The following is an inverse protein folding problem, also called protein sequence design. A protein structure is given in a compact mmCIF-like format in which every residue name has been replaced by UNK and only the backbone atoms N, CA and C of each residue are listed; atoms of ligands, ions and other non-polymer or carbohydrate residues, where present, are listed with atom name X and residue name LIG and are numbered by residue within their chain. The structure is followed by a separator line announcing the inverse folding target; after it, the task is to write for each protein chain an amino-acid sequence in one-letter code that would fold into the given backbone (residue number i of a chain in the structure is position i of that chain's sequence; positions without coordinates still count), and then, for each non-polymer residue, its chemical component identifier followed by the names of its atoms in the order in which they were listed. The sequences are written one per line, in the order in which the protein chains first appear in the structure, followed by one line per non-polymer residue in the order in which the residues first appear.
data_IF_298536361146
#
_entry.id   IF_298536361146
#
_cell.length_a   1.000
_cell.length_b   1.000
_cell.length_c   1.000
_cell.angle_alpha   90.00
_cell.angle_beta   90.00
_cell.angle_gamma   90.00
#
_symmetry.space_group_name_H-M   'P 1'
#
loop_
_entity.id
_entity.type
_entity.pdbx_description
1 polymer ?
#
# COMPACT_ATOMS: atom_id res chain seq x y z
N UNK A 1 3.49 -28.15 17.42
CA UNK A 1 4.50 -27.66 16.19
C UNK A 1 5.48 -26.08 16.76
N UNK A 2 5.89 -26.32 16.45
CA UNK A 2 7.06 -24.70 17.11
C UNK A 2 6.58 -23.30 16.23
N UNK A 3 6.30 -22.80 16.75
CA UNK A 3 5.54 -21.62 15.56
C UNK A 3 6.19 -20.35 15.85
N UNK A 4 7.56 -20.74 16.07
CA UNK A 4 9.23 -19.78 15.86
C UNK A 4 9.32 -19.57 14.81
N UNK A 5 8.86 -18.88 14.00
CA UNK A 5 9.82 -18.57 12.65
C UNK A 5 10.31 -16.96 12.73
N UNK A 6 11.55 -17.03 13.19
CA UNK A 6 12.47 -15.47 12.56
C UNK A 6 11.49 -14.77 11.59
N UNK A 7 11.91 -13.33 12.01
CA UNK A 7 11.35 -12.14 12.23
C UNK A 7 10.49 -11.90 11.24
N UNK A 8 8.31 -12.00 11.70
CA UNK A 8 7.68 -11.19 10.39
C UNK A 8 8.08 -9.70 10.02
N UNK A 9 9.40 -9.25 9.73
CA UNK A 9 9.95 -8.20 9.24
C UNK A 9 9.55 -7.40 8.12
N UNK A 10 8.99 -8.91 7.12
CA UNK A 10 9.23 -8.63 5.47
C UNK A 10 6.83 -9.37 5.24
N UNK A 11 6.28 -8.14 5.16
CA UNK A 11 4.52 -8.40 5.08
C UNK A 11 4.70 -9.58 3.90
N UNK A 12 5.64 -9.40 2.67
CA UNK A 12 5.01 -10.54 1.77
C UNK A 12 5.69 -11.65 2.31
N UNK A 13 6.30 -12.14 3.38
CA UNK A 13 6.51 -13.15 3.78
C UNK A 13 5.15 -13.84 4.64
N UNK A 14 4.63 -12.99 5.51
CA UNK A 14 3.64 -12.72 6.37
C UNK A 14 2.27 -13.51 5.28
N UNK A 15 2.09 -12.82 4.06
CA UNK A 15 1.07 -13.31 3.21
C UNK A 15 1.06 -14.83 2.53
N UNK A 16 2.50 -15.04 2.26
CA UNK A 16 3.06 -16.38 1.59
C UNK A 16 2.74 -17.26 3.08
N UNK A 17 3.16 -17.33 4.10
CA UNK A 17 2.60 -18.38 5.26
C UNK A 17 1.57 -18.37 5.46
N UNK A 18 0.36 -17.92 5.39
CA UNK A 18 -0.67 -17.90 5.31
C UNK A 18 -1.52 -18.85 4.58
N UNK A 19 -0.87 -18.35 2.98
CA UNK A 19 -1.37 -18.98 2.69
C UNK A 19 -0.67 -21.06 2.18
N UNK A 20 0.14 -20.76 2.69
CA UNK A 20 0.87 -22.00 2.48
C UNK A 20 0.12 -22.96 4.02
N UNK A 21 -0.31 -22.22 5.40
CA UNK A 21 -0.68 -22.89 6.34
C UNK A 21 -2.35 -23.27 5.96
N UNK A 22 -2.80 -22.12 5.23
CA UNK A 22 -4.65 -22.96 4.60
C UNK A 22 -4.37 -23.86 3.63
N UNK A 23 -3.29 -24.07 2.88
CA UNK A 23 -3.26 -24.87 1.52
C UNK A 23 -2.94 -26.84 2.70
N UNK A 24 -2.38 -26.20 3.48
CA UNK A 24 -1.58 -27.03 4.27
C UNK A 24 -2.57 -28.30 5.14
N UNK A 25 -3.28 -27.01 5.45
CA UNK A 25 -4.92 -27.48 6.39
C UNK A 25 -5.80 -28.31 5.41
N UNK A 26 -5.33 -28.02 3.70
CA UNK A 26 -6.51 -28.87 3.19
C UNK A 26 -7.97 -27.78 3.13
N UNK A 27 -7.16 -26.77 3.68
CA UNK A 27 -8.42 -25.00 3.24
C UNK A 27 -8.40 -24.73 1.52
N UNK A 28 -9.84 -24.39 1.04
CA UNK A 28 -10.13 -23.65 0.30
C UNK A 28 -9.58 -22.50 0.52
N UNK A 29 -8.72 -22.00 -0.62
CA UNK A 29 -8.55 -20.59 -0.86
C UNK A 29 -9.16 -19.31 -1.19
N UNK A 30 -10.60 -19.58 -1.52
CA UNK A 30 -11.28 -18.97 -1.21
C UNK A 30 -11.37 -17.63 -1.72
N UNK A 31 -12.21 -16.64 -1.53
CA UNK A 31 -12.41 -15.07 -1.89
C UNK A 31 -11.37 -14.25 -1.27
N UNK A 32 -10.63 -14.91 -0.50
CA UNK A 32 -9.05 -14.10 -0.01
C UNK A 32 -8.05 -13.08 -1.06
N UNK A 33 -8.45 -12.26 -0.44
CA UNK A 33 -7.74 -11.02 -1.59
C UNK A 33 -5.94 -11.60 -1.40
N UNK A 34 -5.23 -11.66 -0.72
CA UNK A 34 -4.23 -12.34 -0.90
C UNK A 34 -4.00 -14.21 -2.03
N UNK A 35 -4.79 -14.41 -1.89
CA UNK A 35 -4.93 -16.14 -2.58
C UNK A 35 -5.13 -15.34 -4.15
N UNK A 36 -6.49 -14.45 -4.35
CA UNK A 36 -6.40 -13.61 -5.55
C UNK A 36 -5.19 -12.95 -6.07
N UNK A 37 -4.33 -12.57 -5.05
CA UNK A 37 -3.43 -12.08 -5.98
C UNK A 37 -2.29 -12.65 -5.84
N UNK A 38 -1.88 -13.85 -5.60
CA UNK A 38 -1.53 -14.70 -5.55
C UNK A 38 -1.58 -15.47 -7.08
N UNK A 39 -2.86 -15.75 -7.75
CA UNK A 39 -3.40 -16.75 -8.85
C UNK A 39 -3.14 -15.49 -9.59
N UNK A 40 -3.32 -14.52 -9.33
CA UNK A 40 -2.92 -13.46 -10.65
C UNK A 40 -1.67 -13.10 -11.34
N UNK A 41 -0.70 -13.09 -9.94
CA UNK A 41 0.65 -12.38 -10.19
C UNK A 41 1.70 -13.44 -9.44
N UNK A 42 1.46 -14.61 -9.05
CA UNK A 42 2.46 -15.36 -8.42
C UNK A 42 3.10 -14.30 -6.98
N UNK A 43 3.97 -14.84 -6.95
CA UNK A 43 5.26 -14.63 -5.37
C UNK A 43 5.31 -13.11 -5.66
N UNK A 44 5.58 -12.74 -6.96
CA UNK A 44 5.97 -11.07 -7.15
C UNK A 44 5.00 -9.61 -7.36
N UNK A 45 3.56 -10.89 -7.14
CA UNK A 45 2.33 -10.01 -6.83
C UNK A 45 2.21 -9.43 -5.21
N UNK A 46 2.60 -10.86 -4.25
CA UNK A 46 2.54 -10.83 -2.97
C UNK A 46 3.66 -9.43 -2.45
N UNK A 47 5.15 -9.49 -3.16
CA UNK A 47 5.80 -8.63 -2.99
C UNK A 47 5.28 -7.06 -2.98
N UNK A 48 4.61 -6.99 -4.42
CA UNK A 48 4.83 -5.69 -4.78
C UNK A 48 3.49 -5.02 -4.22
N UNK A 49 2.65 -6.24 -4.00
CA UNK A 49 1.23 -5.85 -2.72
C UNK A 49 0.77 -6.63 -1.52
N UNK A 50 1.65 -6.42 -0.75
CA UNK A 50 1.17 -7.25 0.50
C UNK A 50 0.36 -6.56 1.15
N UNK A 51 -0.83 -7.67 1.82
CA UNK A 51 -2.32 -6.84 2.66
C UNK A 51 -1.51 -5.76 3.52
N UNK A 52 -0.48 -5.67 4.46
CA UNK A 52 -0.29 -4.97 5.24
C UNK A 52 -0.45 -3.78 4.53
N UNK A 53 -0.43 -2.58 5.69
CA UNK A 53 -0.77 -1.29 4.93
C UNK A 53 0.82 -1.28 4.90
N UNK A 54 1.25 -0.65 3.34
CA UNK A 54 2.30 -0.30 2.59
C UNK A 54 2.56 0.79 3.66
N UNK A 55 3.80 0.93 3.64
CA UNK A 55 4.41 2.72 4.36
C UNK A 55 4.76 3.13 3.07
N UNK A 56 4.02 4.39 2.83
CA UNK A 56 3.93 5.11 1.60
C UNK A 56 4.95 5.82 2.03
N UNK A 57 5.76 5.90 0.79
CA UNK A 57 7.08 6.76 1.35
C UNK A 57 7.07 7.79 0.13
N UNK A 58 6.84 8.58 0.06
CA UNK A 58 6.16 9.99 -1.12
C UNK A 58 7.47 10.98 -1.04
N UNK A 59 8.17 11.40 -2.11
CA UNK A 59 8.79 12.34 -2.29
C UNK A 59 8.47 13.38 -3.55
N UNK A 60 8.36 14.84 -2.96
CA UNK A 60 7.90 15.96 -3.76
C UNK A 60 9.24 16.07 -4.64
N UNK A 61 9.51 15.79 -5.80
CA UNK A 61 10.49 16.26 -6.78
C UNK A 61 9.45 17.64 -7.25
N UNK A 62 10.20 18.72 -7.33
CA UNK A 62 9.86 20.15 -7.98
C UNK A 62 10.16 19.94 -9.48
N UNK A 63 9.07 20.36 -10.67
CA UNK A 63 9.38 20.75 -11.88
C UNK A 63 10.29 22.00 -11.77
N UNK A 64 11.02 22.15 -13.04
CA UNK A 64 11.76 23.38 -13.41
C UNK A 64 10.93 24.63 -13.41
N UNK A 65 11.35 25.58 -12.70
CA UNK A 65 10.61 26.93 -12.56
C UNK A 65 9.89 27.91 -14.11
N UNK A 66 9.75 27.84 -13.86
CA UNK A 66 9.08 28.63 -15.66
C UNK A 66 9.53 30.26 -15.53
N UNK A 67 9.98 30.84 -16.63
CA UNK A 67 10.71 31.71 -16.57
C UNK A 67 9.89 33.42 -16.64
N UNK A 68 8.23 33.26 -16.50
CA UNK A 68 7.80 33.78 -16.36
C UNK A 68 6.96 34.00 -15.04
N UNK A 69 7.81 33.37 -14.08
CA UNK A 69 7.72 33.36 -12.82
C UNK A 69 8.70 34.53 -12.06
N UNK A 70 7.86 35.84 -11.33
CA UNK A 70 8.30 36.28 -10.82
C UNK A 70 9.26 36.25 -9.70
N UNK A 71 9.18 36.96 -8.81
CA UNK A 71 9.81 36.84 -7.23
C UNK A 71 9.14 35.26 -6.32
N UNK A 72 8.17 35.38 -7.09
CA UNK A 72 7.52 33.52 -6.38
C UNK A 72 6.87 33.05 -7.49
N UNK A 73 7.20 31.56 -7.10
CA UNK A 73 6.11 30.03 -8.26
C UNK A 73 4.51 30.24 -7.26
N UNK A 74 3.61 31.09 -8.60
CA UNK A 74 2.46 30.47 -7.63
C UNK A 74 1.84 28.72 -7.57
N UNK A 75 2.77 28.07 -8.50
CA UNK A 75 2.14 26.93 -8.62
C UNK A 75 2.77 26.49 -6.99
N UNK A 76 3.82 26.63 -6.14
CA UNK A 76 4.31 26.02 -5.18
C UNK A 76 2.93 26.37 -4.06
N UNK A 77 2.91 27.50 -3.84
CA UNK A 77 1.59 27.98 -3.15
C UNK A 77 0.18 27.26 -3.29
N UNK A 78 -0.03 26.95 -4.69
CA UNK A 78 -1.39 26.42 -4.98
C UNK A 78 -1.16 24.64 -4.67
N UNK A 79 -0.07 23.77 -4.90
CA UNK A 79 0.53 22.53 -4.35
C UNK A 79 0.22 22.08 -3.16
N UNK A 80 0.59 23.32 -1.85
CA UNK A 80 0.80 23.05 -0.85
C UNK A 80 -0.98 23.43 -0.11
N UNK A 81 -1.79 24.19 -0.88
CA UNK A 81 -3.21 24.26 -0.54
C UNK A 81 -3.51 22.83 -0.85
N UNK A 82 -3.28 22.37 -2.34
CA UNK A 82 -4.03 21.25 -2.47
C UNK A 82 -3.43 20.06 -1.71
N UNK A 83 -2.50 19.70 -1.60
CA UNK A 83 -1.56 19.01 -0.38
C UNK A 83 -2.29 18.91 0.60
N UNK A 84 -2.57 20.24 1.37
CA UNK A 84 -2.85 20.34 2.64
C UNK A 84 -4.71 20.36 2.68
N UNK A 85 -5.12 20.36 1.84
CA UNK A 85 -6.58 19.81 1.63
C UNK A 85 -6.48 18.08 1.54
N UNK A 86 -5.82 17.50 1.07
CA UNK A 86 -6.02 16.00 0.58
C UNK A 86 -5.89 15.33 1.88
N UNK A 87 -4.74 16.31 3.12
CA UNK A 87 -4.16 15.23 4.31
C UNK A 87 -5.70 15.95 5.46
N UNK A 88 -5.80 16.68 4.74
CA UNK A 88 -6.86 17.22 5.90
C UNK A 88 -8.47 16.50 5.98
N UNK A 89 -8.55 16.00 4.68
CA UNK A 89 -9.61 14.83 4.18
C UNK A 89 -9.33 13.28 4.59
N UNK A 90 -8.10 13.17 5.07
CA UNK A 90 -7.87 11.94 5.56
C UNK A 90 -8.91 11.03 6.27
N UNK A 91 -9.74 11.92 7.14
CA UNK A 91 -10.73 11.26 7.99
C UNK A 91 -11.97 10.34 6.74
N UNK A 92 -11.98 11.08 5.85
CA UNK A 92 -12.95 10.51 4.72
C UNK A 92 -12.25 9.23 4.42
N UNK A 93 -11.40 8.92 4.10
CA UNK A 93 -10.55 7.53 3.70
C UNK A 93 -10.94 6.74 4.48
N UNK A 94 -10.85 6.51 5.62
CA UNK A 94 -10.53 5.79 6.69
C UNK A 94 -12.40 4.58 7.05
N UNK A 95 -13.44 5.25 5.84
CA UNK A 95 -14.57 4.94 5.70
C UNK A 95 -15.15 4.01 5.00
N UNK A 96 -14.15 4.05 3.53
CA UNK A 96 -15.00 2.97 2.82
C UNK A 96 -13.69 1.67 2.99
N UNK A 97 -13.86 1.11 3.96
CA UNK A 97 -13.64 -0.37 4.51
C UNK A 97 -15.15 -1.09 4.03
N UNK A 98 -15.00 -1.34 2.24
CA UNK A 98 -16.39 -2.08 1.59
C UNK A 98 -15.69 -3.80 2.42
N UNK A 99 -16.72 -3.96 2.86
CA UNK A 99 -16.80 -5.10 3.31
C UNK A 99 -18.57 -5.70 4.27
N UNK A 100 -19.49 -5.84 4.39
CA UNK A 100 -20.58 -5.96 4.97
C UNK A 100 -20.76 -6.12 6.72
#
# INVERSE_FOLDING_TARGET
MSSRLWPIAEPAQADYEQLRAMVLAGGELGEILTARRFARRGLAGLISWPASEPEYLGSVVGARRPRWCGSGDPREQRLRDVYGFLLADRESYRLRAVGK
#
